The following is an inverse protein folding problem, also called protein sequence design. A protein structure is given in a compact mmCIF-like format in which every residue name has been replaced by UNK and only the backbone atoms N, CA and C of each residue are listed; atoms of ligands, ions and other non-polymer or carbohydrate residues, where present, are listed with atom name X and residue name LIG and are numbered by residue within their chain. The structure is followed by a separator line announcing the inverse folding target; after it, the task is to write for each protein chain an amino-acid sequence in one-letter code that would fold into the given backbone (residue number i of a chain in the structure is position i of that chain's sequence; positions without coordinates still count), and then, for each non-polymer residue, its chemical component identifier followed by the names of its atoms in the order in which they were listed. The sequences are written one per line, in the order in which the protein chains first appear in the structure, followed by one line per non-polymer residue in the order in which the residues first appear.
data_IF_934365331004
#
_entry.id   IF_934365331004
#
_cell.length_a   1.000
_cell.length_b   1.000
_cell.length_c   1.000
_cell.angle_alpha   90.00
_cell.angle_beta   90.00
_cell.angle_gamma   90.00
#
_symmetry.space_group_name_H-M   'P 1'
#
loop_
_entity.id
_entity.type
_entity.pdbx_description
1 polymer ?
#
# COMPACT_ATOMS: atom_id res chain seq x y z
N UNK A 1 -15.81 13.27 -1.06
CA UNK A 1 -16.55 12.61 -2.54
C UNK A 1 -17.51 13.62 -3.37
N UNK A 2 -18.21 14.91 -2.10
CA UNK A 2 -19.18 15.62 -2.89
C UNK A 2 -18.28 16.66 -3.03
N UNK A 3 -16.87 17.23 -3.14
CA UNK A 3 -16.21 18.04 -4.07
C UNK A 3 -16.13 17.08 -5.64
N UNK A 4 -15.49 16.39 -5.70
CA UNK A 4 -15.28 15.82 -7.05
C UNK A 4 -16.63 15.20 -7.61
N UNK A 5 -17.71 14.74 -7.01
CA UNK A 5 -18.93 14.84 -7.59
C UNK A 5 -19.71 16.04 -7.98
N UNK A 6 -19.32 17.53 -7.73
CA UNK A 6 -19.59 18.59 -7.82
C UNK A 6 -18.83 19.27 -9.21
N UNK A 7 -17.65 18.98 -8.94
CA UNK A 7 -16.47 19.23 -10.37
C UNK A 7 -17.07 18.24 -11.32
N UNK A 8 -17.46 16.46 -11.66
CA UNK A 8 -18.14 16.12 -12.47
C UNK A 8 -19.37 16.50 -12.73
N UNK A 9 -20.21 17.44 -11.86
CA UNK A 9 -21.37 17.44 -12.47
C UNK A 9 -22.64 16.62 -11.55
N UNK A 10 -21.97 15.36 -10.99
CA UNK A 10 -22.72 14.73 -10.64
C UNK A 10 -23.70 15.38 -8.89
N UNK A 11 -24.87 14.88 -8.55
CA UNK A 11 -25.46 14.60 -7.62
C UNK A 11 -25.08 13.47 -6.62
N UNK A 12 -25.78 13.06 -5.45
CA UNK A 12 -26.15 11.97 -5.44
C UNK A 12 -27.18 11.25 -6.07
N UNK A 13 -28.35 11.85 -6.47
CA UNK A 13 -29.39 10.89 -6.95
C UNK A 13 -29.20 10.12 -8.52
N UNK A 14 -27.75 10.63 -8.82
CA UNK A 14 -27.24 10.09 -10.68
C UNK A 14 -26.73 8.47 -10.23
N UNK A 15 -26.70 8.33 -8.91
CA UNK A 15 -26.24 6.87 -8.47
C UNK A 15 -25.07 6.63 -9.25
N UNK A 16 -24.16 7.67 -9.89
CA UNK A 16 -22.63 6.98 -9.98
C UNK A 16 -21.66 7.06 -8.85
N UNK A 17 -20.70 5.68 -9.27
CA UNK A 17 -20.19 5.06 -8.59
C UNK A 17 -18.98 6.10 -8.36
N UNK A 18 -17.62 5.90 -6.83
CA UNK A 18 -17.22 7.04 -6.59
C UNK A 18 -15.79 6.23 -7.10
N UNK A 19 -15.70 5.02 -7.80
CA UNK A 19 -14.83 4.68 -8.46
C UNK A 19 -14.90 6.01 -10.06
N UNK A 20 -15.86 5.59 -10.51
CA UNK A 20 -16.21 5.82 -12.25
C UNK A 20 -15.96 7.51 -12.13
N UNK A 21 -16.53 8.19 -11.08
CA UNK A 21 -16.02 9.75 -11.08
C UNK A 21 -14.85 9.96 -11.05
N UNK A 22 -13.93 9.64 -10.69
CA UNK A 22 -12.14 9.38 -9.83
C UNK A 22 -11.38 9.30 -11.35
N UNK A 23 -12.15 7.76 -11.94
CA UNK A 23 -11.57 7.66 -13.42
C UNK A 23 -12.19 8.70 -14.52
N UNK A 24 -13.14 9.00 -14.64
CA UNK A 24 -13.63 10.02 -15.18
C UNK A 24 -12.87 11.79 -15.35
N UNK A 25 -12.29 11.78 -13.74
CA UNK A 25 -11.72 13.17 -12.89
C UNK A 25 -9.98 12.65 -13.05
N UNK A 26 -9.60 11.15 -14.09
CA UNK A 26 -8.19 11.23 -14.02
C UNK A 26 -7.86 11.45 -12.45
N UNK A 27 -8.25 11.06 -11.11
CA UNK A 27 -8.28 11.19 -9.99
C UNK A 27 -7.54 10.00 -9.28
N UNK A 28 -6.38 9.93 -8.98
CA UNK A 28 -6.16 8.47 -8.42
C UNK A 28 -6.59 8.04 -6.97
N UNK A 29 -7.19 6.81 -6.70
CA UNK A 29 -7.75 6.79 -5.94
C UNK A 29 -7.11 7.02 -4.77
N UNK A 30 -7.51 7.54 -3.14
CA UNK A 30 -6.41 7.84 -2.40
C UNK A 30 -5.48 6.48 -1.40
N UNK A 31 -6.19 5.25 -1.37
CA UNK A 31 -6.09 3.89 -1.06
C UNK A 31 -4.88 3.58 -1.98
N UNK A 32 -4.67 3.56 -3.05
CA UNK A 32 -3.88 3.64 -4.34
C UNK A 32 -2.08 3.97 -3.53
N UNK A 33 -2.46 5.46 -3.59
CA UNK A 33 -1.70 6.46 -3.13
C UNK A 33 -1.06 5.98 -1.41
N UNK A 34 -1.99 5.64 -0.69
CA UNK A 34 -1.67 5.04 0.70
C UNK A 34 -0.55 3.95 0.49
N UNK A 35 -0.95 2.74 -0.09
CA UNK A 35 -0.28 1.75 -1.02
C UNK A 35 1.20 1.70 -1.03
N UNK A 36 1.16 2.69 -2.33
CA UNK A 36 2.51 3.24 -2.66
C UNK A 36 3.42 3.57 -1.92
N UNK A 37 2.79 4.71 -1.16
CA UNK A 37 3.36 5.35 0.30
C UNK A 37 4.38 4.36 0.94
N UNK A 38 3.61 3.07 1.39
CA UNK A 38 3.74 1.68 2.41
C UNK A 38 5.36 1.26 1.77
N UNK A 39 4.94 0.78 0.57
CA UNK A 39 5.61 0.10 0.15
C UNK A 39 6.43 0.63 -0.38
N UNK A 40 6.84 1.92 -0.79
CA UNK A 40 8.29 2.75 -0.58
C UNK A 40 9.09 3.28 0.38
N UNK A 41 8.23 2.61 1.75
CA UNK A 41 8.80 3.45 2.90
C UNK A 41 9.93 1.50 3.43
N UNK A 42 9.03 1.31 2.96
CA UNK A 42 9.80 -0.87 2.71
C UNK A 42 10.94 -0.58 1.92
N UNK A 43 10.84 -0.37 0.93
CA UNK A 43 12.47 -0.11 0.22
C UNK A 43 13.02 0.61 0.62
N UNK A 44 12.95 1.32 1.56
CA UNK A 44 13.65 2.69 2.27
C UNK A 44 14.56 1.75 3.39
N UNK A 45 13.80 1.35 4.05
CA UNK A 45 14.29 0.02 4.83
C UNK A 45 15.17 -0.93 4.15
N UNK A 46 14.54 -1.54 3.23
CA UNK A 46 15.57 -2.38 2.49
C UNK A 46 17.00 -1.83 2.53
N UNK A 47 16.78 -0.96 1.97
CA UNK A 47 18.34 0.15 1.65
C UNK A 47 18.94 0.49 2.83
N UNK A 48 18.34 0.51 3.88
CA UNK A 48 19.08 0.87 5.62
C UNK A 48 20.00 -0.05 5.84
N UNK A 49 21.29 0.75 6.54
CA UNK A 49 22.37 -0.17 6.94
C UNK A 49 21.77 -0.80 8.44
N UNK A 50 22.67 -1.94 8.50
CA UNK A 50 22.37 -2.59 9.70
C UNK A 50 22.32 -1.86 11.00
N UNK A 51 21.89 -2.72 12.07
CA UNK A 51 21.97 -1.47 13.51
C UNK A 51 21.00 -0.55 13.31
N UNK A 52 20.42 -0.03 12.51
CA UNK A 52 19.13 1.31 12.96
C UNK A 52 17.94 0.67 13.54
N UNK A 53 17.22 0.94 14.10
CA UNK A 53 16.19 0.64 15.14
C UNK A 53 15.05 0.45 14.14
N UNK A 54 14.55 1.37 13.10
CA UNK A 54 13.73 0.94 12.20
C UNK A 54 13.36 -0.37 11.20
N UNK A 55 15.09 -0.79 11.07
CA UNK A 55 15.23 -2.18 10.63
C UNK A 55 15.21 -2.92 11.27
N UNK A 56 16.33 -3.09 12.55
CA UNK A 56 15.92 -3.66 13.47
C UNK A 56 14.39 -4.28 14.01
N UNK A 57 13.78 -3.29 14.41
CA UNK A 57 12.60 -3.19 14.84
C UNK A 57 11.33 -4.17 13.61
N UNK A 58 11.82 -3.84 12.50
CA UNK A 58 11.34 -4.85 11.44
C UNK A 58 11.79 -6.10 11.73
N UNK A 59 12.72 -6.39 11.37
CA UNK A 59 13.08 -7.66 11.27
C UNK A 59 12.75 -8.49 12.72
N UNK A 60 12.45 -8.09 13.64
CA UNK A 60 11.79 -8.66 15.07
C UNK A 60 10.22 -9.07 15.11
N UNK A 61 10.18 -10.49 15.32
CA UNK A 61 8.92 -11.46 15.63
C UNK A 61 8.36 -11.46 16.81
N UNK A 62 7.99 -10.33 17.87
CA UNK A 62 7.95 -10.36 18.76
C UNK A 62 6.72 -12.11 18.84
N UNK A 63 7.33 -13.35 19.80
CA UNK A 63 6.35 -14.28 19.90
C UNK A 63 5.14 -14.25 20.56
N UNK A 64 5.11 -13.41 22.00
CA UNK A 64 4.02 -12.90 23.00
C UNK A 64 2.92 -13.14 22.11
N UNK A 65 1.57 -13.12 22.72
CA UNK A 65 0.23 -12.97 22.54
C UNK A 65 -0.11 -11.77 22.39
N UNK A 66 -0.97 -11.10 21.47
CA UNK A 66 -1.22 -9.23 21.33
C UNK A 66 -2.19 -9.39 22.77
N UNK A 67 -2.16 -7.91 23.35
CA UNK A 67 -3.37 -7.97 24.31
C UNK A 67 -4.67 -7.71 23.54
N UNK A 68 -5.88 -7.58 24.32
CA UNK A 68 -6.64 -7.38 24.21
C UNK A 68 -6.96 -5.90 23.29
N UNK A 69 -7.56 -5.35 22.49
CA UNK A 69 -7.29 -4.15 22.11
C UNK A 69 -6.59 -3.73 20.92
N UNK A 70 -5.41 -4.69 20.27
CA UNK A 70 -4.23 -4.36 19.80
C UNK A 70 -4.59 -4.68 18.52
N UNK A 71 -4.59 -3.99 17.39
CA UNK A 71 -4.56 -4.63 15.97
C UNK A 71 -4.05 -5.96 15.76
N UNK A 72 -4.29 -7.06 14.87
CA UNK A 72 -4.24 -8.37 15.33
C UNK A 72 -3.56 -8.72 13.96
N UNK A 73 -3.06 -7.56 12.78
CA UNK A 73 -2.22 -7.96 12.27
C UNK A 73 -0.87 -7.30 12.26
N UNK A 74 0.60 -7.28 11.89
CA UNK A 74 1.74 -6.99 12.57
C UNK A 74 1.54 -5.58 10.87
N UNK A 75 2.43 -4.62 11.15
CA UNK A 75 2.87 -4.08 9.66
C UNK A 75 3.58 -5.13 8.54
N UNK A 76 4.57 -5.37 9.21
CA UNK A 76 4.97 -6.73 8.57
C UNK A 76 4.33 -7.32 7.68
N UNK A 77 3.15 -8.53 8.75
CA UNK A 77 2.03 -9.25 7.58
C UNK A 77 1.68 -8.57 6.82
N UNK A 78 1.15 -7.48 7.01
CA UNK A 78 0.27 -6.58 5.81
C UNK A 78 0.82 -6.35 4.83
N UNK A 79 2.15 -5.62 5.08
CA UNK A 79 3.29 -5.20 3.88
C UNK A 79 3.25 -6.24 3.12
N UNK A 80 3.37 -8.03 3.92
CA UNK A 80 4.28 -8.72 3.02
C UNK A 80 2.61 -9.30 2.23
N UNK A 81 1.74 -9.21 2.99
CA UNK A 81 0.53 -9.36 2.00
C UNK A 81 0.16 -8.56 0.88
N UNK A 82 0.30 -7.78 1.03
CA UNK A 82 0.35 -6.52 -0.03
C UNK A 82 1.08 -6.31 -1.33
N UNK A 83 2.41 -6.77 -0.60
CA UNK A 83 3.52 -7.29 -1.66
C UNK A 83 2.95 -8.15 -2.81
N UNK A 84 2.56 -9.03 -2.16
CA UNK A 84 1.74 -10.52 -2.91
C UNK A 84 0.57 -10.26 -3.70
N UNK A 85 -0.20 -9.54 -3.29
CA UNK A 85 -1.54 -9.20 -3.85
C UNK A 85 -1.35 -8.23 -4.88
N UNK A 86 -0.49 -7.43 -4.84
CA UNK A 86 0.12 -6.38 -5.75
C UNK A 86 1.14 -6.28 -6.64
N UNK A 87 2.25 -7.20 -6.70
CA UNK A 87 3.42 -7.12 -7.20
C UNK A 87 3.87 -8.19 -6.92
N UNK A 88 3.15 -8.99 -6.44
CA UNK A 88 3.37 -10.82 -7.13
C UNK A 88 4.89 -11.34 -6.57
N UNK A 89 5.63 -10.34 -5.52
CA UNK A 89 6.63 -10.51 -4.90
C UNK A 89 6.01 -11.38 -3.65
N UNK A 90 6.87 -12.73 -2.96
CA UNK A 90 7.11 -13.40 -2.25
C UNK A 90 7.74 -12.93 -0.92
N UNK A 91 7.22 -12.71 0.03
CA UNK A 91 7.45 -12.43 1.51
C UNK A 91 8.99 -12.58 2.38
N UNK A 92 9.41 -13.88 1.34
CA UNK A 92 10.84 -14.51 1.32
C UNK A 92 11.78 -13.27 0.36
N UNK A 93 11.38 -13.11 -0.50
CA UNK A 93 12.35 -12.21 -1.74
C UNK A 93 12.55 -10.75 -1.47
N UNK A 94 10.85 -10.29 -0.80
CA UNK A 94 10.83 -8.76 -0.47
C UNK A 94 11.73 -7.75 -0.32
N UNK A 95 12.29 -8.61 0.84
CA UNK A 95 13.91 -7.35 0.97
C UNK A 95 14.76 -7.01 0.19
N UNK A 96 15.13 -8.28 -0.42
CA UNK A 96 15.65 -8.31 -1.93
C UNK A 96 15.59 -7.79 -2.73
N UNK A 97 14.18 -7.65 -3.25
CA UNK A 97 13.55 -7.15 -4.56
C UNK A 97 13.32 -5.69 -4.14
N UNK A 98 13.15 -5.09 -2.64
CA UNK A 98 12.80 -3.82 -2.55
C UNK A 98 13.88 -2.83 -1.86
N UNK A 99 15.54 -3.86 -2.01
CA UNK A 99 16.24 -3.30 -2.04
C UNK A 99 17.18 -2.69 -3.26
N UNK A 100 16.94 -3.47 -4.31
CA UNK A 100 16.83 -3.00 -5.62
C UNK A 100 16.24 -1.44 -6.10
N UNK A 101 16.47 -0.42 -5.71
CA UNK A 101 16.41 0.67 -6.37
C UNK A 101 15.48 1.05 -7.23
N UNK A 102 15.85 0.86 -8.53
CA UNK A 102 15.53 0.57 -9.69
C UNK A 102 14.03 -0.34 -10.44
N UNK A 103 14.22 -1.50 -10.31
CA UNK A 103 13.53 -2.85 -9.92
C UNK A 103 12.31 -1.88 -9.05
N UNK A 104 12.47 -2.03 -7.88
CA UNK A 104 11.61 -1.28 -6.81
C UNK A 104 10.73 0.19 -7.23
N UNK A 105 11.31 1.07 -7.82
CA UNK A 105 10.55 2.10 -8.64
C UNK A 105 9.97 1.74 -9.42
N UNK A 106 10.12 0.77 -10.20
CA UNK A 106 9.22 0.33 -11.64
C UNK A 106 8.35 -0.78 -10.79
N UNK A 107 8.34 -1.08 -9.98
CA UNK A 107 7.13 -1.84 -9.44
C UNK A 107 5.64 -1.34 -8.89
N UNK A 108 6.41 -0.05 -8.36
CA UNK A 108 5.90 0.98 -7.32
C UNK A 108 4.89 1.99 -8.74
N UNK A 109 5.81 2.37 -9.30
CA UNK A 109 5.10 3.00 -10.63
C UNK A 109 4.02 2.76 -11.13
N UNK A 110 3.91 1.25 -11.27
CA UNK A 110 3.06 0.46 -12.47
C UNK A 110 2.03 -0.26 -11.35
N UNK A 111 2.40 0.10 -9.89
CA UNK A 111 1.37 -0.22 -9.30
C UNK A 111 -0.39 -0.18 -9.89
N UNK A 112 -1.36 -0.95 -9.98
CA UNK A 112 -2.34 -0.82 -10.66
C UNK A 112 -3.16 -0.71 -9.28
N UNK A 113 -4.74 0.39 -9.52
CA UNK A 113 -5.46 0.53 -8.52
C UNK A 113 -5.91 -0.50 -8.15
N UNK A 114 -6.96 -1.22 -6.80
CA UNK A 114 -7.63 -1.50 -6.03
C UNK A 114 -8.74 -2.18 -7.08
N UNK A 115 -8.80 -3.46 -7.75
CA UNK A 115 -10.44 -3.42 -8.58
C UNK A 115 -11.17 -3.25 -7.51
N UNK A 116 -12.19 -2.35 -7.84
CA UNK A 116 -13.39 -1.42 -7.18
C UNK A 116 -14.11 -2.90 -6.69
N UNK A 117 -14.38 -2.61 -5.21
CA UNK A 117 -15.28 -3.81 -4.09
C UNK A 117 -16.68 -3.53 -4.65
N UNK A 118 -17.22 -4.47 -5.86
CA UNK A 118 -18.47 -4.11 -6.28
C UNK A 118 -19.35 -3.38 -5.25
#
# INVERSE_FOLDING_TARGET
MSFLRRVAGFSLRDRVRSSDIREGLGVEPLLLHIERSQLGWLGHLARMPSGRLPLEVFRTCPTRRRPRGWPRTRWRDYISRLAWERLEVPAEELMEVAGERAAWASLLKLLPPQPGSG
#
